data_IF_001454104756
#
_entry.id   IF_001454104756
#
_cell.length_a   1.000
_cell.length_b   1.000
_cell.length_c   1.000
_cell.angle_alpha   90.00
_cell.angle_beta   90.00
_cell.angle_gamma   90.00
#
_symmetry.space_group_name_H-M   'P 1'
#
loop_
_entity.id
_entity.type
_entity.pdbx_description
1 polymer ?
#
# COMPACT_ATOMS: atom_id res chain seq x y z
N UNK A 1 -32.53 -4.27 20.54
CA UNK A 1 -32.96 -3.71 19.34
C UNK A 1 -33.39 -2.34 19.55
N UNK A 2 -33.12 -1.50 18.62
CA UNK A 2 -33.34 0.76 18.83
C UNK A 2 -34.88 0.52 19.49
N UNK A 3 -35.31 1.16 20.15
CA UNK A 3 -36.35 1.74 20.68
C UNK A 3 -37.43 1.74 19.79
N UNK A 4 -37.41 2.25 18.56
CA UNK A 4 -38.04 2.61 18.03
C UNK A 4 -38.51 1.26 17.09
N UNK A 5 -37.53 0.05 17.14
CA UNK A 5 -37.65 -1.00 16.55
C UNK A 5 -37.26 -0.28 15.31
N UNK A 6 -36.35 0.21 14.66
CA UNK A 6 -35.76 0.27 13.15
C UNK A 6 -34.98 -0.14 12.96
N UNK A 7 -33.92 -1.05 14.16
CA UNK A 7 -32.68 -1.60 13.82
C UNK A 7 -32.67 -2.79 15.13
N UNK A 8 -32.36 -3.78 14.42
CA UNK A 8 -31.99 -5.24 15.03
C UNK A 8 -30.20 -5.46 14.89
N UNK A 9 -29.59 -5.68 16.43
CA UNK A 9 -28.31 -5.59 16.13
C UNK A 9 -28.38 -7.38 16.46
N UNK A 10 -27.29 -7.74 15.77
CA UNK A 10 -26.99 -9.28 16.38
C UNK A 10 -25.28 -9.42 15.73
N UNK A 11 -24.93 -10.00 16.97
CA UNK A 11 -23.35 -10.58 16.98
C UNK A 11 -23.26 -11.81 17.31
N UNK A 12 -22.26 -12.99 16.34
CA UNK A 12 -22.38 -14.07 16.01
C UNK A 12 -21.22 -14.37 15.77
N UNK A 13 -20.20 -15.31 16.33
CA UNK A 13 -19.13 -15.80 15.65
C UNK A 13 -18.95 -16.46 14.68
N UNK A 14 -18.01 -15.78 13.96
CA UNK A 14 -18.04 -16.08 12.07
C UNK A 14 -16.89 -16.45 11.96
N UNK A 15 -16.98 -17.77 10.80
CA UNK A 15 -16.35 -18.65 10.53
C UNK A 15 -15.86 -18.17 8.84
N UNK A 16 -16.14 -17.26 8.76
CA UNK A 16 -15.70 -16.64 7.27
C UNK A 16 -14.40 -16.55 6.75
N UNK A 17 -14.12 -16.21 7.72
CA UNK A 17 -12.75 -14.94 7.37
C UNK A 17 -11.31 -16.38 8.27
N UNK A 18 -11.49 -17.27 8.53
CA UNK A 18 -10.91 -18.40 8.62
C UNK A 18 -11.12 -19.76 9.24
N UNK A 19 -9.90 -20.45 9.13
CA UNK A 19 -10.18 -21.66 10.06
C UNK A 19 -9.40 -21.52 11.40
N UNK A 20 -8.48 -20.24 11.99
CA UNK A 20 -8.00 -20.19 13.22
C UNK A 20 -8.64 -20.63 14.48
N UNK A 21 -9.86 -21.17 14.65
CA UNK A 21 -10.21 -21.74 15.95
C UNK A 21 -9.06 -22.50 16.41
N UNK A 22 -8.85 -23.00 15.22
CA UNK A 22 -7.65 -24.57 15.56
C UNK A 22 -5.87 -24.00 16.18
N UNK A 23 -5.72 -22.48 15.73
CA UNK A 23 -4.31 -21.63 15.92
C UNK A 23 -4.97 -20.48 16.82
N UNK A 24 -5.63 -20.44 17.65
CA UNK A 24 -6.08 -19.53 18.68
C UNK A 24 -6.89 -17.72 18.38
N UNK A 25 -7.72 -18.00 16.85
CA UNK A 25 -8.39 -16.92 17.16
C UNK A 25 -9.97 -17.19 16.83
N UNK A 26 -10.72 -15.73 17.12
CA UNK A 26 -12.07 -15.89 16.67
C UNK A 26 -12.22 -14.53 16.34
N UNK A 27 -13.48 -14.42 15.22
CA UNK A 27 -13.68 -13.53 14.66
C UNK A 27 -15.34 -13.36 15.07
N UNK A 28 -15.43 -12.22 15.64
CA UNK A 28 -16.62 -11.85 15.60
C UNK A 28 -17.37 -10.59 14.58
N UNK A 29 -17.91 -10.83 13.69
CA UNK A 29 -19.00 -10.53 13.39
C UNK A 29 -20.28 -9.70 13.89
N UNK A 30 -20.64 -8.25 13.86
CA UNK A 30 -22.06 -7.84 13.88
C UNK A 30 -22.99 -7.61 13.10
N UNK A 31 -24.08 -7.92 12.93
CA UNK A 31 -24.91 -7.94 11.52
C UNK A 31 -25.92 -6.51 12.76
N UNK A 32 -25.73 -5.50 11.67
CA UNK A 32 -26.94 -4.22 11.55
C UNK A 32 -28.08 -4.91 10.67
N UNK A 33 -29.32 -4.61 11.40
CA UNK A 33 -30.73 -5.13 10.45
C UNK A 33 -31.54 -4.24 10.68
N UNK A 34 -31.77 -3.00 9.53
CA UNK A 34 -32.80 -1.94 9.25
C UNK A 34 -33.85 -3.22 8.57
N UNK A 35 -35.32 -2.28 9.33
CA UNK A 35 -36.54 -2.90 8.88
C UNK A 35 -36.94 -4.24 9.47
N UNK A 36 -36.22 -4.82 10.80
CA UNK A 36 -36.21 -6.14 11.15
C UNK A 36 -37.75 -6.69 10.43
N UNK A 37 -38.62 -5.93 10.84
CA UNK A 37 -40.27 -6.38 10.96
C UNK A 37 -40.78 -6.38 9.34
N UNK A 38 -39.88 -5.55 8.36
CA UNK A 38 -40.43 -5.90 6.79
C UNK A 38 -40.22 -7.16 6.17
N UNK A 39 -41.33 -6.89 4.91
CA UNK A 39 -40.35 -8.45 4.54
C UNK A 39 -39.29 -8.47 3.46
N UNK A 40 -38.53 -6.82 3.54
CA UNK A 40 -37.16 -7.26 2.76
C UNK A 40 -36.46 -6.35 3.96
N UNK A 41 -35.97 -6.91 4.73
CA UNK A 41 -34.99 -6.08 5.83
C UNK A 41 -33.29 -6.10 5.24
N UNK A 42 -33.09 -5.06 5.39
CA UNK A 42 -31.57 -4.61 4.96
C UNK A 42 -30.81 -5.21 5.96
N UNK A 43 -29.06 -5.79 5.33
CA UNK A 43 -28.58 -6.16 6.30
C UNK A 43 -27.22 -5.79 5.93
N UNK A 44 -25.80 -5.63 7.26
CA UNK A 44 -25.23 -5.05 7.19
C UNK A 44 -24.02 -5.72 8.32
N UNK A 45 -22.66 -5.93 7.91
CA UNK A 45 -22.32 -6.96 8.62
C UNK A 45 -20.91 -5.65 8.88
N UNK A 46 -20.32 -5.80 10.16
CA UNK A 46 -18.84 -5.66 10.38
C UNK A 46 -17.98 -6.57 11.07
N UNK A 47 -16.96 -6.65 10.71
CA UNK A 47 -16.08 -7.54 11.28
C UNK A 47 -15.74 -7.07 12.69
N UNK A 48 -15.55 -7.42 13.77
CA UNK A 48 -14.95 -6.50 14.73
C UNK A 48 -13.82 -6.95 15.49
N UNK A 49 -13.56 -8.37 15.37
CA UNK A 49 -12.09 -8.78 15.79
C UNK A 49 -11.46 -9.14 14.55
N UNK A 50 -9.91 -9.53 14.88
CA UNK A 50 -9.70 -10.06 13.34
C UNK A 50 -8.18 -10.57 13.95
N UNK A 51 -7.82 -10.61 15.45
CA UNK A 51 -6.82 -11.59 16.05
C UNK A 51 -7.47 -11.89 17.04
N UNK A 52 -7.39 -13.12 17.63
CA UNK A 52 -6.93 -13.39 18.92
C UNK A 52 -8.72 -14.26 20.06
N UNK A 53 -8.62 -15.63 19.76
CA UNK A 53 -9.21 -15.80 21.09
C UNK A 53 -8.55 -17.66 21.01
N UNK A 54 -7.44 -17.79 21.89
CA UNK A 54 -6.57 -18.95 21.77
C UNK A 54 -7.24 -19.96 22.42
N UNK A 55 -7.57 -21.19 21.87
CA UNK A 55 -8.35 -22.10 22.23
C UNK A 55 -7.60 -22.50 23.72
N UNK A 56 -8.30 -22.39 24.95
CA UNK A 56 -7.74 -22.86 25.96
C UNK A 56 -8.20 -24.21 25.56
N UNK A 57 -7.09 -24.86 25.39
CA UNK A 57 -6.67 -26.62 25.36
C UNK A 57 -6.13 -26.77 27.06
N UNK A 58 -6.71 -28.10 27.20
CA UNK A 58 -6.10 -28.23 28.85
C UNK A 58 -4.69 -28.53 28.99
N UNK A 59 -4.23 -28.45 28.15
CA UNK A 59 -2.28 -28.20 28.10
C UNK A 59 -2.13 -26.36 28.71
N UNK A 60 -2.94 -25.51 28.56
CA UNK A 60 -2.66 -23.88 28.75
C UNK A 60 -3.54 -23.86 29.93
N UNK A 61 -4.73 -24.34 30.34
CA UNK A 61 -5.48 -24.08 31.38
C UNK A 61 -6.49 -24.81 31.93
N UNK A 62 -6.13 -25.80 32.77
CA UNK A 62 -6.72 -26.97 33.01
C UNK A 62 -8.42 -26.91 33.65
N UNK A 63 -7.98 -25.88 34.07
CA UNK A 63 -9.22 -25.24 34.99
C UNK A 63 -10.60 -25.04 34.30
N UNK A 64 -10.27 -24.00 32.80
CA UNK A 64 -10.76 -23.50 31.58
C UNK A 64 -11.08 -24.05 30.49
N UNK A 65 -10.60 -25.05 30.65
CA UNK A 65 -10.40 -25.97 29.04
C UNK A 65 -12.21 -26.49 28.81
N UNK A 66 -12.50 -25.75 27.18
CA UNK A 66 -13.38 -26.19 27.18
C UNK A 66 -15.01 -25.26 27.23
N UNK A 67 -14.27 -24.21 27.71
CA UNK A 67 -14.99 -22.78 27.92
C UNK A 67 -14.94 -21.68 27.04
N UNK A 68 -14.21 -21.69 26.26
CA UNK A 68 -13.64 -20.86 25.38
C UNK A 68 -15.27 -20.14 24.26
N UNK A 69 -15.47 -18.92 24.48
CA UNK A 69 -15.99 -18.19 23.74
C UNK A 69 -17.54 -18.15 23.89
N UNK A 70 -17.99 -18.41 25.02
CA UNK A 70 -19.39 -18.74 25.50
C UNK A 70 -19.93 -16.75 26.23
N UNK A 71 -19.30 -16.05 26.17
CA UNK A 71 -19.26 -15.11 26.99
C UNK A 71 -19.27 -13.46 25.85
N UNK A 72 -20.21 -13.63 25.31
CA UNK A 72 -20.52 -12.86 24.38
C UNK A 72 -21.82 -11.39 24.78
N UNK A 73 -21.98 -10.51 25.12
CA UNK A 73 -23.14 -9.82 25.27
C UNK A 73 -23.05 -8.69 24.32
N UNK A 74 -23.92 -7.79 24.16
CA UNK A 74 -24.87 -7.06 23.34
C UNK A 74 -25.49 -5.98 23.75
N UNK A 75 -25.26 -5.09 23.79
CA UNK A 75 -26.19 -4.03 24.32
C UNK A 75 -26.17 -2.76 23.34
N UNK A 76 -27.06 -1.64 23.90
CA UNK A 76 -27.21 -0.49 22.49
C UNK A 76 -26.92 0.99 23.50
N UNK A 77 -26.12 1.66 23.29
CA UNK A 77 -26.01 2.77 23.86
C UNK A 77 -27.13 4.07 23.38
N UNK A 78 -27.43 5.20 24.21
CA UNK A 78 -28.73 6.18 24.10
C UNK A 78 -28.65 6.64 22.66
N UNK A 79 -28.05 6.32 21.81
CA UNK A 79 -27.42 6.51 20.10
C UNK A 79 -28.40 5.65 19.31
N UNK A 80 -28.27 4.14 20.03
CA UNK A 80 -28.46 2.85 19.05
C UNK A 80 -27.68 2.11 18.57
N UNK A 81 -26.54 2.65 18.78
CA UNK A 81 -25.64 1.63 18.38
C UNK A 81 -24.87 0.78 19.33
N UNK A 82 -24.49 -0.13 18.70
CA UNK A 82 -24.32 -1.98 19.21
C UNK A 82 -22.86 -1.40 20.07
N UNK A 83 -22.83 -1.70 21.36
CA UNK A 83 -21.99 -2.39 22.41
C UNK A 83 -21.97 -3.54 22.51
N UNK A 84 -20.42 -3.96 22.23
CA UNK A 84 -20.33 -5.40 22.22
C UNK A 84 -19.16 -5.41 23.17
N UNK A 85 -19.55 -6.91 23.84
CA UNK A 85 -18.62 -7.13 25.11
C UNK A 85 -18.05 -8.68 24.53
N UNK A 86 -17.11 -9.16 25.01
CA UNK A 86 -16.48 -10.85 24.89
C UNK A 86 -15.35 -10.60 25.51
N UNK A 87 -15.44 -12.05 26.67
CA UNK A 87 -14.20 -12.31 26.53
C UNK A 87 -12.83 -13.61 25.82
N UNK A 88 -11.68 -12.82 25.97
CA UNK A 88 -11.01 -13.18 24.99
C UNK A 88 -9.55 -13.87 25.76
N UNK A 89 -9.31 -15.00 25.95
CA UNK A 89 -8.17 -15.45 27.07
C UNK A 89 -7.06 -15.26 25.95
N UNK A 90 -6.76 -14.29 25.14
CA UNK A 90 -4.85 -13.80 24.58
C UNK A 90 -3.77 -13.48 25.66
N UNK A 91 -3.06 -13.89 25.56
CA UNK A 91 -1.74 -13.50 26.69
C UNK A 91 -1.70 -12.04 26.58
N UNK A 92 -1.38 -11.08 27.31
CA UNK A 92 -0.98 -9.99 27.61
C UNK A 92 -0.18 -9.62 28.57
N UNK A 93 0.79 -8.90 27.87
CA UNK A 93 2.37 -8.72 27.62
C UNK A 93 3.11 -9.94 29.14
N UNK A 94 2.15 -11.07 28.38
CA UNK A 94 3.55 -12.22 28.73
C UNK A 94 3.17 -12.96 30.11
N UNK A 95 1.46 -12.62 30.33
CA UNK A 95 1.10 -13.41 31.41
C UNK A 95 0.41 -14.99 31.17
N UNK A 96 0.14 -15.97 31.96
CA UNK A 96 -0.34 -16.52 31.62
C UNK A 96 -1.86 -16.04 31.16
N UNK A 97 -2.69 -17.18 30.14
CA UNK A 97 -4.17 -16.81 29.31
C UNK A 97 -4.81 -16.55 30.62
N UNK A 98 -5.39 -15.70 30.86
CA UNK A 98 -6.31 -15.08 31.65
C UNK A 98 -8.01 -14.56 30.77
N UNK A 99 -9.00 -14.98 31.60
CA UNK A 99 -10.17 -14.21 30.29
C UNK A 99 -10.13 -12.89 31.20
N UNK A 100 -9.72 -11.93 29.54
CA UNK A 100 -10.10 -10.50 29.54
C UNK A 100 -11.13 -10.35 29.21
N UNK A 101 -11.76 -9.27 29.41
CA UNK A 101 -13.07 -8.68 28.74
C UNK A 101 -12.84 -7.66 27.97
N UNK A 102 -12.72 -7.64 27.08
CA UNK A 102 -12.76 -6.69 25.80
C UNK A 102 -14.14 -6.19 25.21
N UNK A 103 -14.28 -4.84 24.90
CA UNK A 103 -15.93 -4.32 24.68
C UNK A 103 -15.13 -3.46 23.50
N UNK A 104 -15.91 -3.20 22.43
CA UNK A 104 -16.02 -2.68 21.09
C UNK A 104 -17.16 -1.64 20.66
N UNK A 105 -17.55 -0.29 20.29
CA UNK A 105 -18.39 0.37 19.81
C UNK A 105 -18.40 0.34 18.66
N UNK A 106 -19.35 -0.54 17.84
CA UNK A 106 -19.70 -0.70 16.54
C UNK A 106 -20.72 0.64 16.64
N UNK A 107 -20.07 1.23 15.17
CA UNK A 107 -20.74 2.32 14.95
C UNK A 107 -21.80 1.71 13.80
N UNK A 108 -23.43 2.49 14.18
CA UNK A 108 -24.28 2.22 13.22
C UNK A 108 -23.81 2.56 11.40
N UNK A 109 -23.69 2.05 10.49
CA UNK A 109 -23.43 1.80 9.25
C UNK A 109 -24.82 3.10 8.85
N UNK A 110 -25.82 2.84 9.02
CA UNK A 110 -27.01 3.65 8.77
C UNK A 110 -26.46 5.59 8.64
N UNK A 111 -25.67 5.33 7.85
CA UNK A 111 -25.84 6.98 7.14
C UNK A 111 -25.17 6.59 5.49
N UNK A 112 -25.81 7.24 4.69
CA UNK A 112 -24.75 7.03 2.96
C UNK A 112 -23.66 6.30 3.09
N UNK A 113 -22.87 5.69 2.70
CA UNK A 113 -21.62 5.21 2.70
C UNK A 113 -20.60 6.34 2.69
N UNK A 114 -19.28 6.17 3.46
CA UNK A 114 -18.45 7.19 3.46
C UNK A 114 -18.21 7.25 2.01
N UNK A 115 -18.27 8.36 1.37
CA UNK A 115 -17.43 8.37 -0.20
C UNK A 115 -16.45 7.63 -0.37
N UNK A 116 -15.96 6.89 -1.34
CA UNK A 116 -14.98 5.68 -1.45
C UNK A 116 -13.83 7.06 -1.17
N UNK A 117 -12.29 6.42 -0.18
CA UNK A 117 -11.30 7.48 -0.32
C UNK A 117 -11.37 8.05 -1.44
N UNK A 118 -10.82 9.23 -2.00
CA UNK A 118 -10.28 9.92 -2.88
C UNK A 118 -9.37 9.11 -3.62
N UNK A 119 -9.08 8.41 -5.18
CA UNK A 119 -8.15 7.45 -5.16
C UNK A 119 -6.61 8.20 -4.67
N UNK A 120 -5.78 7.67 -4.88
CA UNK A 120 -4.68 8.07 -3.88
C UNK A 120 -3.99 8.96 -4.99
N UNK A 121 -3.13 9.86 -4.53
CA UNK A 121 -2.98 11.00 -5.51
C UNK A 121 -2.05 10.23 -6.37
N UNK A 122 -1.69 10.50 -7.43
CA UNK A 122 -0.78 9.77 -8.45
C UNK A 122 0.61 10.09 -7.87
N UNK A 123 1.20 8.46 -8.20
CA UNK A 123 2.24 9.21 -7.89
C UNK A 123 3.50 9.93 -8.08
N UNK A 124 4.00 10.62 -7.46
CA UNK A 124 4.91 11.60 -7.89
C UNK A 124 5.31 11.11 -9.67
N UNK A 125 5.14 12.90 -10.02
CA UNK A 125 5.85 12.44 -11.56
C UNK A 125 7.64 12.58 -11.55
N UNK A 126 7.81 11.28 -12.09
CA UNK A 126 9.07 11.01 -12.28
C UNK A 126 9.91 12.30 -12.84
N UNK A 127 11.03 13.14 -11.85
CA UNK A 127 11.91 14.13 -12.09
C UNK A 127 12.49 14.20 -13.52
N UNK A 128 11.99 15.02 -14.37
CA UNK A 128 12.19 15.25 -15.78
C UNK A 128 13.71 14.30 -15.99
N UNK A 129 13.98 13.41 -16.50
CA UNK A 129 15.05 12.88 -16.83
C UNK A 129 16.05 13.88 -17.85
N UNK A 130 17.49 14.21 -16.91
CA UNK A 130 18.29 14.74 -17.02
C UNK A 130 18.64 14.28 -19.10
N UNK A 131 18.48 14.62 -19.75
CA UNK A 131 19.35 13.65 -21.19
C UNK A 131 20.83 14.54 -21.51
N UNK A 132 21.33 13.64 -21.99
CA UNK A 132 22.57 14.36 -23.25
C UNK A 132 21.85 14.48 -24.80
N UNK A 133 22.01 15.84 -25.27
CA UNK A 133 21.20 16.01 -26.93
C UNK A 133 22.11 16.08 -27.72
N UNK A 134 23.33 15.44 -28.41
CA UNK A 134 24.42 15.54 -29.14
C UNK A 134 24.63 16.91 -29.66
N UNK A 135 25.35 17.96 -29.28
CA UNK A 135 25.31 18.52 -30.44
C UNK A 135 25.75 18.35 -31.33
N UNK A 136 26.29 19.78 -32.31
CA UNK A 136 26.67 19.22 -33.98
C UNK A 136 28.18 19.91 -33.67
N UNK A 137 29.04 19.16 -33.98
CA UNK A 137 30.31 19.37 -33.25
C UNK A 137 31.56 19.21 -34.83
N UNK A 138 30.57 18.54 -35.47
CA UNK A 138 31.70 18.08 -36.75
C UNK A 138 32.02 19.87 -37.41
N UNK A 139 33.52 20.01 -38.01
CA UNK A 139 33.94 21.45 -37.88
C UNK A 139 34.66 22.21 -37.20
N UNK A 140 34.76 22.04 -36.22
CA UNK A 140 34.79 22.81 -34.69
C UNK A 140 36.36 22.45 -34.47
N UNK A 141 37.27 22.80 -33.77
CA UNK A 141 38.59 22.68 -33.27
C UNK A 141 38.33 21.30 -32.29
N UNK A 142 39.42 20.68 -31.74
CA UNK A 142 38.85 19.51 -30.67
C UNK A 142 38.91 19.95 -29.40
N UNK A 143 39.61 21.35 -28.85
CA UNK A 143 39.10 21.95 -27.60
C UNK A 143 38.06 22.13 -27.87
N UNK A 144 37.51 23.13 -28.90
CA UNK A 144 35.63 23.43 -28.75
C UNK A 144 34.64 22.23 -28.83
N UNK A 145 34.91 21.54 -29.64
CA UNK A 145 34.25 20.37 -29.50
C UNK A 145 34.30 19.52 -27.97
N UNK A 146 35.13 19.83 -26.95
CA UNK A 146 35.12 19.16 -26.29
C UNK A 146 34.38 20.32 -25.16
N UNK A 147 34.35 21.23 -25.36
CA UNK A 147 33.36 22.07 -24.16
C UNK A 147 32.51 21.91 -24.87
N UNK A 148 31.51 22.31 -26.23
CA UNK A 148 30.25 21.90 -26.75
C UNK A 148 29.68 20.98 -26.40
N UNK A 149 30.37 19.79 -25.74
CA UNK A 149 29.98 18.22 -25.77
C UNK A 149 29.67 18.35 -24.21
N UNK A 150 30.30 19.07 -23.45
CA UNK A 150 30.43 18.61 -21.82
C UNK A 150 28.89 20.01 -21.30
N UNK A 151 28.93 21.01 -22.23
CA UNK A 151 27.79 21.66 -22.20
C UNK A 151 26.80 21.07 -22.13
N UNK A 152 26.18 20.17 -23.46
CA UNK A 152 25.22 19.84 -23.75
C UNK A 152 25.20 18.33 -22.67
N UNK A 153 25.74 18.37 -21.56
CA UNK A 153 25.73 17.32 -20.05
C UNK A 153 26.31 15.67 -21.22
N UNK A 154 27.02 16.02 -22.06
CA UNK A 154 27.01 14.78 -22.69
C UNK A 154 29.20 14.47 -22.05
N UNK A 155 29.47 13.55 -22.85
CA UNK A 155 30.91 12.88 -22.29
C UNK A 155 31.92 12.86 -23.37
N UNK A 156 32.40 12.99 -23.74
CA UNK A 156 33.79 12.85 -24.54
C UNK A 156 33.76 11.62 -24.93
N UNK A 157 33.38 10.75 -26.02
CA UNK A 157 33.97 9.26 -26.52
C UNK A 157 35.17 8.87 -26.90
N UNK A 158 35.49 7.66 -27.71
CA UNK A 158 36.59 7.42 -28.45
C UNK A 158 36.74 8.91 -29.24
N UNK A 159 38.66 9.31 -29.61
CA UNK A 159 38.78 9.99 -30.65
C UNK A 159 39.68 9.36 -31.59
N UNK A 160 39.37 9.12 -32.52
CA UNK A 160 40.33 8.77 -33.88
C UNK A 160 40.52 10.01 -34.44
N UNK A 161 41.77 9.55 -35.50
CA UNK A 161 42.83 10.51 -36.03
C UNK A 161 42.69 9.81 -37.44
N UNK A 162 42.00 10.68 -38.37
CA UNK A 162 42.05 10.08 -40.31
C UNK A 162 43.26 11.30 -40.97
N UNK A 163 43.77 11.05 -42.16
CA UNK A 163 43.94 11.98 -43.15
C UNK A 163 42.99 13.13 -43.58
N UNK A 164 42.74 14.04 -43.76
CA UNK A 164 41.80 15.34 -43.79
C UNK A 164 43.08 16.76 -44.05
N UNK A 165 42.40 17.24 -45.43
CA UNK A 165 42.18 18.69 -45.59
C UNK A 165 42.20 19.42 -44.28
N UNK A 166 41.39 19.35 -43.44
CA UNK A 166 41.00 19.80 -42.15
C UNK A 166 41.65 19.20 -40.83
N UNK A 167 43.12 19.67 -41.10
CA UNK A 167 43.90 18.95 -39.73
C UNK A 167 43.40 19.85 -38.59
N UNK A 168 43.34 18.87 -37.39
CA UNK A 168 42.74 19.75 -36.05
C UNK A 168 41.58 19.62 -35.55
N UNK A 169 40.64 19.59 -37.02
CA UNK A 169 38.85 19.54 -36.77
C UNK A 169 38.52 18.16 -36.46
N UNK A 170 37.24 18.40 -36.18
CA UNK A 170 36.55 17.88 -36.19
C UNK A 170 35.93 17.28 -37.36
N UNK A 171 36.01 15.90 -37.90
CA UNK A 171 35.66 15.70 -39.58
C UNK A 171 34.68 14.42 -39.75
N UNK A 172 34.57 14.10 -38.14
CA UNK A 172 33.32 12.74 -37.89
C UNK A 172 32.96 13.21 -36.67
N UNK A 173 31.38 12.40 -36.05
CA UNK A 173 30.72 12.43 -34.65
C UNK A 173 29.94 11.34 -34.65
N UNK A 174 30.44 10.57 -34.07
CA UNK A 174 28.88 9.32 -33.36
C UNK A 174 28.45 9.72 -31.64
N UNK A 175 27.15 9.45 -31.26
CA UNK A 175 25.63 9.94 -32.71
C UNK A 175 25.82 11.14 -33.21
N UNK A 176 24.90 11.02 -34.05
CA UNK A 176 24.54 11.78 -34.88
C UNK A 176 24.16 12.77 -34.47
N UNK A 177 24.23 14.41 -35.08
CA UNK A 177 23.95 15.60 -33.87
C UNK A 177 22.57 15.50 -33.84
N UNK A 178 21.68 16.14 -32.79
CA UNK A 178 20.16 15.67 -32.39
C UNK A 178 19.71 14.61 -31.51
N UNK A 179 20.79 13.68 -31.31
CA UNK A 179 20.61 12.53 -31.21
C UNK A 179 20.25 12.52 -29.33
N UNK A 180 19.44 11.94 -28.86
CA UNK A 180 18.81 12.23 -27.34
C UNK A 180 19.43 10.79 -26.96
N UNK A 181 20.54 11.10 -25.87
CA UNK A 181 20.85 10.19 -24.79
C UNK A 181 20.98 9.88 -23.34
N UNK A 182 20.94 8.60 -22.59
CA UNK A 182 21.56 9.33 -21.20
C UNK A 182 22.60 10.22 -21.19
N UNK A 183 21.89 11.33 -19.62
CA UNK A 183 22.95 11.76 -19.64
C UNK A 183 24.16 11.71 -19.39
N UNK A 184 25.80 11.71 -19.83
CA UNK A 184 26.88 10.95 -19.86
C UNK A 184 26.93 10.54 -20.75
N UNK A 185 26.22 10.25 -21.72
CA UNK A 185 26.34 9.34 -23.22
C UNK A 185 27.55 9.90 -23.48
N UNK A 186 28.39 9.02 -24.32
CA UNK A 186 30.23 9.27 -24.94
C UNK A 186 29.52 9.92 -26.54
N UNK A 187 30.17 10.83 -26.97
CA UNK A 187 29.96 11.22 -28.23
C UNK A 187 31.78 10.63 -28.72
N UNK A 188 31.80 10.03 -29.62
CA UNK A 188 32.80 9.78 -30.64
C UNK A 188 33.20 10.66 -31.26
N UNK A 189 34.61 11.12 -31.66
CA UNK A 189 35.32 11.94 -32.70
C UNK A 189 35.92 11.28 -33.51
N UNK A 190 36.21 11.53 -34.72
CA UNK A 190 37.10 11.68 -35.87
C UNK A 190 37.70 13.04 -36.37
N UNK A 191 39.21 13.31 -35.74
CA UNK A 191 39.69 14.42 -36.47
C UNK A 191 40.21 14.46 -36.90
N UNK A 192 40.78 15.39 -38.22
CA UNK A 192 41.29 15.85 -39.07
C UNK A 192 42.87 15.43 -38.73
N UNK A 193 43.76 15.01 -38.99
CA UNK A 193 45.63 15.25 -39.43
C UNK A 193 46.02 15.57 -41.17
N UNK A 194 46.44 15.89 -41.09
CA UNK A 194 47.61 15.78 -42.09
C UNK A 194 48.03 14.41 -42.81
#
# INVERSE_FOLDING_TARGET
MTADGSRLWVAFYDRAYGDCEASGCNDITVAEILDPASRSPAFQYTRVTTSSMPNLVTSNNPLEAGFPGDHMWLDLDSEGRALLAWADTRQHAGTAPDEDVYYARVPALSGPAPPPPPPPPPPPQPPPAVRCQVPRVIGLRLAAARTRIRRARCSVGRIRRASSRRAGRVIGQSPRPGAVRPRGARVNLVVGRR
#
